data_IF_309817705621
#
_entry.id   IF_309817705621
#
_cell.length_a   1.000
_cell.length_b   1.000
_cell.length_c   1.000
_cell.angle_alpha   90.00
_cell.angle_beta   90.00
_cell.angle_gamma   90.00
#
_symmetry.space_group_name_H-M   'P 1'
#
loop_
_entity.id
_entity.type
_entity.pdbx_description
1 polymer ?
#
# COMPACT_ATOMS: atom_id res chain seq x y z
N UNK A 1 -6.09 53.45 76.96
CA UNK A 1 -6.58 53.22 76.20
C UNK A 1 -5.86 52.60 75.10
N UNK A 2 -5.97 51.14 74.50
CA UNK A 2 -4.53 50.40 73.86
C UNK A 2 -5.15 50.01 72.46
N UNK A 3 -5.47 50.85 71.66
CA UNK A 3 -6.00 50.43 70.17
C UNK A 3 -5.33 49.40 69.37
N UNK A 4 -5.62 48.16 69.66
CA UNK A 4 -4.83 47.19 68.62
C UNK A 4 -5.56 47.03 67.13
N UNK A 5 -4.27 47.25 66.33
CA UNK A 5 -4.47 47.14 64.93
C UNK A 5 -4.34 45.87 64.18
N UNK A 6 -5.30 45.35 63.59
CA UNK A 6 -5.08 44.62 62.83
C UNK A 6 -4.78 44.75 61.44
N UNK A 7 -3.79 44.26 61.12
CA UNK A 7 -3.59 44.14 59.83
C UNK A 7 -4.10 42.40 58.88
N UNK A 8 -4.68 42.58 58.35
CA UNK A 8 -5.37 41.82 57.22
C UNK A 8 -3.75 41.61 56.28
N UNK A 9 -3.46 40.21 56.69
CA UNK A 9 -2.16 39.95 54.96
C UNK A 9 -3.28 39.12 54.24
N UNK A 10 -3.73 39.58 53.35
CA UNK A 10 -3.77 39.13 51.78
C UNK A 10 -2.60 38.09 51.22
N UNK A 11 -3.27 37.09 50.45
CA UNK A 11 -2.06 36.23 50.38
C UNK A 11 -2.30 36.07 48.90
N UNK A 12 -2.20 36.82 47.77
CA UNK A 12 -1.86 36.41 46.10
C UNK A 12 -1.24 35.19 46.19
N UNK A 13 -2.29 34.28 45.88
CA UNK A 13 -1.55 32.82 45.27
C UNK A 13 -1.34 33.12 43.90
N UNK A 14 -0.16 33.04 43.49
CA UNK A 14 0.62 32.79 42.08
C UNK A 14 0.24 31.18 41.80
N UNK A 15 -0.51 30.91 40.82
CA UNK A 15 -0.62 30.07 40.25
C UNK A 15 0.30 29.89 39.15
N UNK A 16 1.15 28.87 39.61
CA UNK A 16 2.68 28.65 38.63
C UNK A 16 1.74 27.54 37.50
N UNK A 17 0.89 28.59 36.44
CA UNK A 17 0.86 28.00 34.92
C UNK A 17 2.25 26.89 34.80
N UNK A 18 2.60 25.73 34.73
CA UNK A 18 3.79 24.79 34.23
C UNK A 18 3.38 24.88 32.89
N UNK A 19 4.21 24.94 32.28
CA UNK A 19 4.32 24.77 31.11
C UNK A 19 4.83 23.77 31.26
N UNK A 20 4.49 22.20 30.72
CA UNK A 20 4.54 21.12 30.04
C UNK A 20 5.23 21.13 28.96
N UNK A 21 6.85 21.59 29.07
CA UNK A 21 7.39 20.97 27.89
C UNK A 21 7.46 20.00 27.18
N UNK A 22 6.62 19.48 26.39
CA UNK A 22 6.31 18.66 25.78
C UNK A 22 8.24 18.14 25.43
N UNK A 23 8.50 17.12 26.31
CA UNK A 23 9.97 16.54 25.37
C UNK A 23 9.89 15.96 24.17
N UNK A 24 10.35 17.35 23.38
CA UNK A 24 10.51 16.96 21.54
C UNK A 24 11.68 15.69 22.06
N UNK A 25 11.39 14.35 21.52
CA UNK A 25 11.87 13.34 21.38
C UNK A 25 12.95 13.55 20.32
N UNK A 26 14.08 14.47 20.09
CA UNK A 26 15.07 14.71 19.13
C UNK A 26 16.06 13.45 18.49
N UNK A 27 15.40 12.07 18.95
CA UNK A 27 15.94 10.99 18.48
C UNK A 27 14.75 10.41 17.24
N UNK A 28 14.05 10.87 17.05
CA UNK A 28 13.30 10.23 16.04
C UNK A 28 13.89 10.73 14.98
N UNK A 29 13.96 9.11 14.33
CA UNK A 29 15.00 8.50 13.19
C UNK A 29 13.47 8.12 12.17
N UNK A 30 13.27 9.29 11.02
CA UNK A 30 12.37 8.93 10.37
C UNK A 30 12.01 7.40 9.78
N UNK A 31 11.26 6.77 10.10
CA UNK A 31 11.66 4.86 9.54
C UNK A 31 10.72 5.20 8.41
N UNK A 32 11.57 4.51 7.03
CA UNK A 32 11.44 4.66 5.63
C UNK A 32 10.53 3.80 5.07
N UNK A 33 9.13 4.32 4.94
CA UNK A 33 8.65 3.28 4.14
C UNK A 33 8.99 2.30 3.10
N UNK A 34 8.85 0.92 3.77
CA UNK A 34 9.19 -0.57 2.55
C UNK A 34 7.84 -1.27 2.48
N UNK A 35 7.66 -2.05 1.58
CA UNK A 35 7.15 -3.12 1.45
C UNK A 35 7.24 -4.36 1.78
N UNK A 36 6.19 -5.49 2.30
CA UNK A 36 6.46 -6.65 2.00
C UNK A 36 5.39 -7.17 1.00
N UNK A 37 6.04 -7.93 0.11
CA UNK A 37 5.32 -8.08 -1.38
C UNK A 37 5.26 -9.81 -1.22
N UNK A 38 4.05 -10.08 -1.32
CA UNK A 38 3.37 -11.71 -1.75
C UNK A 38 2.59 -11.58 -3.24
N UNK A 39 2.62 -12.83 -3.59
CA UNK A 39 1.89 -12.95 -4.67
C UNK A 39 0.73 -13.92 -4.23
N UNK A 40 -0.61 -13.55 -4.59
CA UNK A 40 -1.81 -14.77 -4.60
C UNK A 40 -1.67 -16.23 -5.45
N UNK A 41 -2.02 -17.40 -5.15
CA UNK A 41 -1.75 -18.30 -5.91
C UNK A 41 -3.10 -18.19 -6.99
N UNK A 42 -2.50 -18.51 -8.21
CA UNK A 42 -3.78 -18.25 -9.25
C UNK A 42 -4.90 -19.32 -9.06
N UNK A 43 -6.09 -18.55 -9.17
CA UNK A 43 -7.08 -19.34 -8.46
C UNK A 43 -7.80 -20.64 -9.54
N UNK A 44 -6.86 -20.75 -10.66
CA UNK A 44 -7.14 -21.77 -11.88
C UNK A 44 -6.18 -21.83 -12.75
N UNK A 45 -5.50 -23.55 -12.20
CA UNK A 45 -4.69 -24.25 -13.55
C UNK A 45 -3.33 -24.15 -13.61
N UNK A 46 -2.08 -23.56 -12.83
CA UNK A 46 -1.16 -23.94 -12.39
C UNK A 46 -0.69 -24.68 -11.15
N UNK A 47 -0.94 -25.65 -10.91
CA UNK A 47 -0.60 -25.82 -9.56
C UNK A 47 0.91 -26.02 -9.31
N UNK A 48 1.66 -25.44 -9.65
CA UNK A 48 3.12 -24.49 -9.70
C UNK A 48 2.75 -23.49 -8.23
N UNK A 49 2.10 -23.53 -7.41
CA UNK A 49 1.82 -22.47 -6.26
C UNK A 49 2.99 -21.59 -6.07
N UNK A 50 3.69 -20.71 -7.04
CA UNK A 50 4.40 -19.31 -7.06
C UNK A 50 4.04 -18.41 -5.83
N UNK A 51 4.14 -18.51 -4.90
CA UNK A 51 3.43 -17.38 -4.10
C UNK A 51 4.21 -16.39 -3.45
N UNK A 52 5.57 -16.13 -4.45
CA UNK A 52 6.70 -15.53 -4.52
C UNK A 52 6.62 -14.31 -5.85
N UNK A 53 5.88 -13.25 -5.47
CA UNK A 53 6.17 -11.88 -6.40
C UNK A 53 7.58 -12.55 -7.13
N UNK A 54 7.54 -11.98 -8.65
CA UNK A 54 9.04 -11.95 -8.68
C UNK A 54 9.77 -10.73 -8.73
N UNK A 55 11.14 -10.79 -8.17
CA UNK A 55 12.07 -9.19 -7.61
C UNK A 55 12.46 -8.36 -9.02
N UNK A 56 12.63 -8.95 -10.21
CA UNK A 56 12.91 -8.46 -11.22
C UNK A 56 11.99 -8.18 -11.79
N UNK A 57 10.03 -7.65 -11.16
CA UNK A 57 9.05 -7.14 -11.58
C UNK A 57 9.02 -5.73 -10.66
N UNK A 58 9.16 -4.22 -11.25
CA UNK A 58 8.65 -3.32 -10.56
C UNK A 58 7.11 -3.44 -10.64
N UNK A 59 6.75 -2.84 -9.50
CA UNK A 59 5.31 -2.34 -9.22
C UNK A 59 5.18 -0.97 -9.03
N UNK A 60 3.55 -0.64 -9.42
CA UNK A 60 3.56 1.18 -8.77
C UNK A 60 2.57 0.89 -7.56
N UNK A 61 3.17 1.92 -6.77
CA UNK A 61 1.97 2.01 -5.36
C UNK A 61 1.89 3.88 -5.42
N UNK A 62 0.51 3.71 -5.20
CA UNK A 62 -0.02 5.13 -4.42
C UNK A 62 -0.38 5.00 -2.78
N UNK A 63 0.02 6.22 -2.77
CA UNK A 63 -0.73 5.99 -0.73
C UNK A 63 -1.63 7.61 -0.49
N UNK A 64 -2.29 7.34 0.01
CA UNK A 64 -3.03 8.88 0.68
C UNK A 64 -2.94 8.51 2.27
N UNK A 65 -2.90 10.03 2.42
CA UNK A 65 -2.74 10.24 4.27
C UNK A 65 -4.01 10.65 4.23
N UNK A 66 -4.29 10.17 5.72
CA UNK A 66 -5.11 10.81 7.18
C UNK A 66 -4.63 11.40 8.56
N UNK A 67 -4.77 12.80 8.76
CA UNK A 67 -4.44 12.65 10.03
C UNK A 67 -5.24 11.49 11.22
N UNK A 68 -4.91 11.79 12.24
CA UNK A 68 -4.91 11.44 13.36
C UNK A 68 -6.34 11.53 14.01
N UNK A 69 -7.08 10.19 14.35
CA UNK A 69 -8.61 10.25 14.48
C UNK A 69 -9.52 10.20 13.21
N UNK A 70 -8.69 9.77 12.17
CA UNK A 70 -9.67 9.53 11.13
C UNK A 70 -9.11 7.97 10.40
N UNK A 71 -10.46 7.32 9.76
CA UNK A 71 -10.19 5.78 9.42
C UNK A 71 -10.21 6.35 7.34
N UNK A 72 -9.75 5.55 7.38
CA UNK A 72 -10.20 5.06 5.64
C UNK A 72 -11.69 5.13 5.19
N UNK A 73 -12.42 4.16 5.70
CA UNK A 73 -13.18 3.72 5.87
C UNK A 73 -14.61 4.87 5.62
N UNK A 74 -14.68 6.03 6.94
CA UNK A 74 -15.43 7.43 6.88
C UNK A 74 -14.81 8.49 6.63
N UNK A 75 -13.45 8.48 6.08
CA UNK A 75 -13.04 9.94 5.77
C UNK A 75 -11.55 9.89 4.87
N UNK A 76 -12.11 8.89 3.82
CA UNK A 76 -11.36 8.72 2.33
C UNK A 76 -11.72 10.01 1.56
N UNK A 77 -12.50 10.53 1.82
CA UNK A 77 -12.93 11.95 0.41
C UNK A 77 -11.68 13.20 0.88
N UNK A 78 -11.26 13.72 2.44
CA UNK A 78 -10.61 13.86 3.09
C UNK A 78 -8.93 13.96 2.33
N UNK A 79 -8.51 12.55 2.16
CA UNK A 79 -7.17 11.89 2.11
C UNK A 79 -6.66 12.73 1.72
N UNK A 80 -5.43 13.12 1.62
CA UNK A 80 -4.40 13.53 0.69
C UNK A 80 -3.22 12.78 -0.25
N UNK A 81 -2.88 13.20 -1.22
CA UNK A 81 -1.83 12.32 -2.08
C UNK A 81 -0.48 12.51 -0.84
N UNK A 82 0.17 11.59 -0.81
CA UNK A 82 1.08 11.01 -0.06
C UNK A 82 2.27 10.03 -0.89
N UNK A 83 2.00 9.82 -1.53
CA UNK A 83 2.71 8.55 -2.34
C UNK A 83 1.96 8.55 -3.96
N UNK A 84 2.45 9.50 -4.45
CA UNK A 84 1.90 9.89 -6.27
C UNK A 84 2.75 8.45 -7.22
N UNK A 85 2.25 7.40 -7.38
CA UNK A 85 2.70 6.48 -8.40
C UNK A 85 3.91 6.20 -8.39
N UNK A 86 4.80 5.97 -7.02
CA UNK A 86 6.10 5.69 -7.38
C UNK A 86 6.30 4.37 -7.49
N UNK A 87 7.48 4.13 -8.45
CA UNK A 87 8.10 2.98 -9.20
C UNK A 87 8.72 2.08 -8.03
N UNK A 88 8.54 0.85 -7.54
CA UNK A 88 9.10 0.01 -6.17
C UNK A 88 9.50 -1.21 -7.08
N UNK A 89 10.65 -1.04 -6.30
CA UNK A 89 11.92 -2.27 -6.90
C UNK A 89 12.19 -3.02 -5.88
N UNK A 90 12.52 -4.03 -6.24
CA UNK A 90 13.42 -4.99 -5.02
C UNK A 90 14.95 -4.55 -4.95
N UNK A 91 15.05 -4.95 -3.69
CA UNK A 91 16.81 -4.38 -3.55
C UNK A 91 17.37 -5.65 -2.66
N UNK A 92 18.52 -5.69 -3.63
CA UNK A 92 18.96 -7.28 -3.04
C UNK A 92 19.77 -6.94 -1.62
N UNK A 93 20.51 -5.95 -2.26
CA UNK A 93 21.26 -5.71 -1.03
C UNK A 93 20.94 -5.82 0.73
N UNK A 94 19.69 -4.84 0.86
CA UNK A 94 18.72 -4.96 1.86
C UNK A 94 17.63 -6.40 1.92
N UNK A 95 17.44 -6.72 0.49
CA UNK A 95 16.50 -7.90 0.99
C UNK A 95 14.80 -7.23 1.28
N UNK A 96 14.81 -6.01 0.38
CA UNK A 96 13.38 -5.65 0.66
C UNK A 96 12.78 -4.42 -0.58
N UNK A 97 11.39 -4.14 -0.63
CA UNK A 97 10.87 -3.89 -1.48
C UNK A 97 10.84 -2.19 -1.13
N UNK A 98 11.32 -1.31 -2.28
CA UNK A 98 11.70 0.07 -1.90
C UNK A 98 11.14 0.83 -3.08
N UNK A 99 10.55 1.99 -2.93
CA UNK A 99 10.87 3.37 -3.89
C UNK A 99 11.98 3.96 -4.59
N UNK A 100 12.58 4.42 -5.39
CA UNK A 100 13.70 4.60 -5.38
C UNK A 100 14.01 6.40 -5.07
N UNK A 101 12.80 7.21 -4.89
CA UNK A 101 12.37 7.82 -3.72
C UNK A 101 12.10 6.89 -2.68
N UNK A 102 13.20 7.62 -1.58
CA UNK A 102 12.65 7.62 -0.10
C UNK A 102 11.46 8.47 0.25
N UNK A 103 10.79 7.46 0.87
CA UNK A 103 9.42 8.51 1.96
C UNK A 103 9.18 7.38 3.06
N UNK A 104 9.12 8.50 4.00
CA UNK A 104 9.04 8.03 5.37
C UNK A 104 7.24 8.09 6.07
N UNK A 105 7.64 7.28 7.23
CA UNK A 105 6.40 7.15 7.86
C UNK A 105 5.93 8.55 8.57
N UNK A 106 4.66 9.06 8.19
CA UNK A 106 4.34 10.14 8.86
C UNK A 106 3.93 10.14 10.65
N UNK A 107 4.99 11.09 11.69
CA UNK A 107 5.03 11.33 12.96
C UNK A 107 3.45 10.78 13.61
N UNK A 108 2.67 11.13 12.55
CA UNK A 108 1.14 11.30 13.33
C UNK A 108 0.50 11.01 11.79
N UNK A 109 -0.93 10.55 12.34
CA UNK A 109 -2.16 9.90 11.39
C UNK A 109 -1.71 8.33 10.58
N UNK A 110 -1.98 8.68 9.34
CA UNK A 110 -2.22 7.15 8.99
C UNK A 110 -2.21 7.08 7.33
N UNK A 111 -1.32 6.06 6.81
CA UNK A 111 -1.65 5.98 5.23
C UNK A 111 -2.52 4.61 4.73
N UNK A 112 -2.85 5.08 3.71
CA UNK A 112 -3.66 3.83 3.07
C UNK A 112 -2.83 4.00 1.95
N UNK A 113 -2.78 2.55 1.14
CA UNK A 113 -1.48 1.77 0.00
C UNK A 113 -2.65 1.06 -0.78
N UNK A 114 -1.60 1.52 -1.93
CA UNK A 114 -2.72 0.87 -3.20
C UNK A 114 -1.52 0.36 -4.54
N UNK A 115 -1.60 -0.76 -4.68
CA UNK A 115 -0.21 -1.17 -5.23
C UNK A 115 -1.07 -1.98 -6.83
N UNK A 116 -0.33 -1.99 -8.23
CA UNK A 116 -0.64 -2.24 -9.07
C UNK A 116 0.96 -2.99 -9.85
N UNK A 117 0.59 -4.12 -10.35
CA UNK A 117 1.97 -4.52 -11.24
C UNK A 117 1.09 -5.14 -12.87
N UNK A 118 2.33 -5.14 -14.06
CA UNK A 118 3.47 -4.44 -13.89
C UNK A 118 3.51 -2.61 -13.98
N UNK A 119 4.20 -2.09 -13.47
CA UNK A 119 4.19 -0.82 -13.31
C UNK A 119 4.21 -0.22 -15.00
N UNK A 120 4.82 -1.14 -16.01
CA UNK A 120 4.69 -0.44 -16.82
C UNK A 120 3.15 -0.41 -17.58
N UNK A 121 1.98 -0.79 -16.81
CA UNK A 121 0.71 -0.53 -17.08
C UNK A 121 0.00 0.99 -17.21
N UNK A 122 0.87 1.69 -15.96
CA UNK A 122 0.79 2.82 -16.29
C UNK A 122 0.78 4.09 -17.16
N UNK A 123 1.39 3.09 -18.23
CA UNK A 123 1.66 3.79 -19.57
C UNK A 123 0.30 3.63 -20.50
N UNK A 124 -0.50 2.79 -20.26
CA UNK A 124 -1.87 2.83 -20.91
C UNK A 124 -2.76 3.73 -21.01
N UNK A 125 -3.66 4.01 -21.77
CA UNK A 125 -4.41 4.91 -21.86
C UNK A 125 -5.38 5.37 -21.04
N UNK A 126 -5.94 3.77 -20.81
CA UNK A 126 -7.00 3.07 -20.16
C UNK A 126 -7.30 3.45 -18.67
N UNK A 127 -5.89 3.70 -18.03
CA UNK A 127 -5.13 3.35 -16.75
C UNK A 127 -5.33 4.64 -15.78
N UNK A 128 -5.87 4.56 -14.85
CA UNK A 128 -6.07 5.30 -14.16
C UNK A 128 -6.45 5.32 -12.43
N UNK A 129 -6.09 6.09 -11.56
CA UNK A 129 -6.38 5.72 -10.38
C UNK A 129 -6.76 6.93 -9.07
N UNK A 130 -7.28 6.36 -8.55
CA UNK A 130 -8.10 7.59 -7.20
C UNK A 130 -8.17 7.07 -6.02
N UNK A 131 -9.19 7.14 -4.89
CA UNK A 131 -9.77 7.04 -3.64
C UNK A 131 -10.16 5.74 -3.78
N UNK A 132 -10.99 5.60 -4.85
CA UNK A 132 -11.92 4.30 -5.22
C UNK A 132 -11.28 2.97 -5.46
N UNK A 133 -9.97 3.44 -6.07
CA UNK A 133 -9.03 2.35 -6.87
C UNK A 133 -8.31 2.53 -8.06
N UNK A 134 -8.02 1.27 -8.62
CA UNK A 134 -7.75 1.35 -9.98
C UNK A 134 -8.34 0.80 -11.09
N UNK A 135 -8.49 1.95 -12.10
CA UNK A 135 -9.22 1.54 -13.12
C UNK A 135 -8.36 1.23 -14.27
N UNK A 136 -8.53 0.19 -15.45
CA UNK A 136 -8.13 -0.13 -16.61
C UNK A 136 -9.08 -0.22 -17.62
N UNK A 137 -9.28 0.61 -18.61
CA UNK A 137 -10.53 0.38 -19.49
C UNK A 137 -9.63 0.25 -21.14
N UNK A 138 -10.33 -0.41 -21.64
CA UNK A 138 -10.09 -0.62 -22.88
C UNK A 138 -8.75 -1.86 -23.23
N UNK A 139 -8.01 -2.20 -22.38
CA UNK A 139 -6.97 -3.77 -22.49
C UNK A 139 -7.27 -4.18 -23.39
N UNK A 140 -6.32 -4.22 -24.44
CA UNK A 140 -6.49 -5.78 -25.51
C UNK A 140 -5.18 -6.61 -25.08
N UNK A 141 -6.35 -8.02 -24.80
CA UNK A 141 -5.34 -8.90 -24.13
C UNK A 141 -4.78 -9.41 -25.69
N UNK A 142 -5.21 -9.29 -26.93
CA UNK A 142 -4.33 -9.99 -28.27
C UNK A 142 -3.20 -9.07 -28.67
N UNK A 143 -3.44 -7.70 -28.22
CA UNK A 143 -2.28 -6.80 -28.38
C UNK A 143 -1.14 -7.01 -26.79
N UNK A 144 -1.80 -7.92 -25.81
CA UNK A 144 -0.87 -7.52 -24.68
C UNK A 144 -0.81 -9.10 -24.16
N UNK A 145 -0.61 -10.16 -24.66
CA UNK A 145 -0.86 -11.72 -24.54
C UNK A 145 0.05 -11.90 -23.58
N UNK A 146 1.41 -11.22 -22.96
CA UNK A 146 1.93 -12.60 -21.92
C UNK A 146 1.66 -10.91 -20.79
N UNK A 147 0.66 -9.54 -20.54
CA UNK A 147 1.32 -9.07 -19.38
C UNK A 147 -0.24 -9.71 -18.55
N UNK A 148 0.26 -9.74 -17.25
CA UNK A 148 -0.19 -10.66 -16.17
C UNK A 148 -1.05 -8.97 -15.20
N UNK A 149 -1.95 -8.23 -15.44
CA UNK A 149 -2.55 -7.25 -14.33
C UNK A 149 -2.93 -8.24 -13.27
N UNK A 150 -2.12 -7.11 -12.02
CA UNK A 150 -2.51 -7.75 -10.74
C UNK A 150 -2.74 -6.38 -9.90
N UNK A 151 -3.49 -6.42 -9.19
CA UNK A 151 -3.33 -5.44 -8.22
C UNK A 151 -3.66 -5.53 -6.93
N UNK A 152 -2.93 -5.27 -5.76
CA UNK A 152 -2.88 -5.26 -4.48
C UNK A 152 -4.40 -5.51 -3.69
N UNK A 153 -4.35 -5.88 -2.50
CA UNK A 153 -5.48 -5.49 -1.41
C UNK A 153 -4.90 -4.15 -0.90
N UNK A 154 -5.91 -3.94 -0.46
CA UNK A 154 -5.67 -1.88 0.26
C UNK A 154 -5.14 -2.61 1.56
N UNK A 155 -3.97 -2.01 1.54
CA UNK A 155 -3.50 -1.41 3.02
C UNK A 155 -4.39 -0.78 4.11
N UNK A 156 -5.21 -0.54 4.42
CA UNK A 156 -5.79 0.57 4.87
C UNK A 156 -4.89 0.88 6.31
N UNK A 157 -4.59 2.21 6.95
CA UNK A 157 -4.71 3.48 8.08
C UNK A 157 -3.22 2.48 8.83
N UNK A 158 -2.10 2.42 7.70
CA UNK A 158 -1.00 1.93 8.37
C UNK A 158 -0.50 3.31 9.02
N UNK A 159 0.39 2.49 9.90
CA UNK A 159 1.19 3.60 10.79
C UNK A 159 3.00 3.30 11.43
N UNK A 160 3.06 2.53 10.44
CA UNK A 160 4.80 1.80 10.71
C UNK A 160 4.79 0.62 10.01
N UNK A 161 6.07 0.18 9.74
CA UNK A 161 6.22 -1.17 9.41
C UNK A 161 5.62 -2.12 10.14
N UNK A 162 4.61 -2.30 10.26
CA UNK A 162 3.78 -3.09 11.09
C UNK A 162 4.63 -4.57 11.95
N UNK A 163 5.05 -4.94 12.78
CA UNK A 163 6.23 -6.24 13.33
C UNK A 163 4.55 -7.12 14.12
N UNK A 164 3.48 -6.56 13.66
CA UNK A 164 2.38 -7.26 15.06
C UNK A 164 1.59 -8.77 13.89
N UNK A 165 2.24 -8.53 12.63
CA UNK A 165 1.65 -9.42 11.83
C UNK A 165 2.88 -10.28 10.89
N UNK A 166 4.15 -10.19 11.70
CA UNK A 166 5.60 -10.67 10.78
C UNK A 166 5.27 -10.22 9.59
N UNK A 167 5.08 -8.80 9.31
CA UNK A 167 5.24 -7.95 8.43
C UNK A 167 6.89 -7.19 8.00
N UNK A 168 7.30 -7.27 7.39
CA UNK A 168 8.58 -6.26 7.50
C UNK A 168 8.36 -5.06 6.52
N UNK A 169 7.56 -4.26 6.33
CA UNK A 169 7.51 -3.51 5.54
C UNK A 169 5.28 -3.47 5.47
N UNK A 170 4.67 -2.94 4.37
CA UNK A 170 3.51 -2.33 4.13
C UNK A 170 3.11 -3.86 3.48
N UNK A 171 1.63 -4.38 3.91
CA UNK A 171 1.61 -5.98 3.32
C UNK A 171 1.03 -5.23 1.56
N UNK A 172 1.44 -6.06 0.86
CA UNK A 172 0.98 -5.99 -0.13
C UNK A 172 1.29 -7.08 -0.95
N UNK A 173 -0.36 -8.13 -1.10
CA UNK A 173 -0.85 -8.89 -1.41
C UNK A 173 -1.75 -8.77 -2.95
N UNK A 174 -1.04 -9.05 -4.06
CA UNK A 174 -1.08 -8.93 -5.47
C UNK A 174 -1.81 -10.13 -5.77
N UNK A 175 -2.84 -9.93 -6.20
CA UNK A 175 -4.69 -11.09 -7.12
C UNK A 175 -4.33 -10.27 -8.25
N UNK A 176 -4.32 -11.23 -9.44
CA UNK A 176 -4.40 -11.45 -10.41
C UNK A 176 -5.96 -11.27 -10.88
N UNK A 177 -6.17 -10.06 -12.20
CA UNK A 177 -7.38 -9.40 -12.42
C UNK A 177 -7.56 -10.29 -14.10
N UNK A 178 -6.68 -10.75 -14.55
CA UNK A 178 -6.95 -11.17 -16.05
C UNK A 178 -7.14 -12.92 -15.90
N UNK A 179 -7.70 -13.64 -16.42
CA UNK A 179 -8.55 -15.07 -16.42
C UNK A 179 -7.83 -15.33 -18.02
N UNK A 180 -6.71 -16.69 -17.49
CA UNK A 180 -6.38 -17.41 -18.76
C UNK A 180 -7.17 -18.67 -18.60
N UNK A 181 -7.72 -18.63 -20.22
CA UNK A 181 -8.62 -20.06 -20.50
C UNK A 181 -7.89 -20.79 -21.30
N UNK A 182 -7.84 -22.06 -21.00
CA UNK A 182 -6.87 -23.06 -21.87
C UNK A 182 -7.93 -23.58 -22.21
N UNK A 183 -8.41 -24.38 -23.52
CA UNK A 183 -9.27 -25.26 -24.57
C UNK A 183 -8.27 -26.06 -24.91
N UNK A 184 -8.40 -27.92 -24.68
CA UNK A 184 -7.21 -28.55 -25.14
C UNK A 184 -8.74 -29.20 -25.52
N UNK A 185 -8.50 -29.34 -27.25
CA UNK A 185 -9.38 -30.54 -27.75
C UNK A 185 -8.50 -31.66 -28.29
N UNK A 186 -9.02 -32.84 -27.96
CA UNK A 186 -8.53 -34.24 -28.29
C UNK A 186 -9.44 -34.90 -29.10
N UNK A 187 -9.13 -35.06 -30.50
CA UNK A 187 -9.39 -36.14 -31.57
C UNK A 187 -9.92 -37.78 -30.73
N UNK A 188 -11.40 -37.83 -30.93
CA UNK A 188 -11.22 -39.63 -30.86
C UNK A 188 -10.14 -40.26 -31.66
N UNK A 189 -10.04 -41.83 -31.67
CA UNK A 189 -8.69 -42.27 -31.79
C UNK A 189 -9.03 -42.71 -32.88
N UNK A 190 -10.54 -42.93 -33.28
CA UNK A 190 -10.91 -43.56 -34.46
C UNK A 190 -11.00 -42.03 -35.59
N UNK A 191 -10.14 -40.98 -35.33
CA UNK A 191 -10.19 -39.90 -36.42
C UNK A 191 -8.28 -39.45 -36.25
N UNK A 192 -7.67 -40.26 -35.50
CA UNK A 192 -5.83 -39.94 -35.86
C UNK A 192 -5.49 -39.41 -36.92
N UNK A 193 -6.04 -39.89 -38.14
CA UNK A 193 -5.37 -39.40 -39.48
C UNK A 193 -5.86 -37.97 -39.71
N UNK A 194 -7.26 -37.42 -39.10
CA UNK A 194 -8.04 -36.06 -39.56
C UNK A 194 -7.76 -34.76 -39.00
N UNK A 195 -6.84 -33.81 -40.07
CA UNK A 195 -6.57 -32.48 -39.40
C UNK A 195 -8.08 -31.69 -39.44
N UNK A 196 -8.27 -31.11 -38.06
CA UNK A 196 -9.52 -30.44 -38.01
C UNK A 196 -8.96 -28.97 -37.84
N UNK A 197 -9.25 -27.67 -38.44
CA UNK A 197 -8.70 -26.42 -38.32
C UNK A 197 -10.05 -26.38 -37.91
N UNK A 198 -9.64 -24.95 -35.90
CA UNK A 198 -10.63 -24.66 -35.55
C UNK A 198 -10.28 -23.10 -36.04
N UNK A 199 -11.62 -22.55 -36.50
CA UNK A 199 -11.98 -21.33 -36.82
C UNK A 199 -13.06 -20.18 -35.82
#
# INVERSE_FOLDING_TARGET
MRKRIIILLTGVGIALAGCMEEKVDNNFLPEEISFQVVQAPSARGDMTGKTEYPKSLPFGAYAYFLPAGSTWDADKVSAEVYINDAEISYDNTNANWHAATTYYWPKQGSLTFFAYSPKTIASHAGFSYDKEGITLNGWDINANPNVDFMVADIAKNKRGNEDNYAYNGVPTLFRHKLARVSVKAKLDDAYENKTINLT
#
